data_IF_461531794725
#
_entry.id   IF_461531794725
#
_cell.length_a   1.000
_cell.length_b   1.000
_cell.length_c   1.000
_cell.angle_alpha   90.00
_cell.angle_beta   90.00
_cell.angle_gamma   90.00
#
_symmetry.space_group_name_H-M   'P 1'
#
loop_
_entity.id
_entity.type
_entity.pdbx_description
1 polymer ?
#
# COMPACT_ATOMS: atom_id res chain seq x y z
N UNK A 1 -84.34 47.90 3.81
CA UNK A 1 -83.09 47.74 3.38
C UNK A 1 -82.19 46.66 4.62
N UNK A 2 -81.12 45.78 3.81
CA UNK A 2 -80.47 44.45 4.49
C UNK A 2 -81.56 43.82 5.68
N UNK A 3 -80.41 42.41 6.10
CA UNK A 3 -79.69 41.41 5.26
C UNK A 3 -79.73 40.17 5.64
N UNK A 4 -80.14 39.42 4.61
CA UNK A 4 -79.64 37.86 5.06
C UNK A 4 -78.74 37.47 6.09
N UNK A 5 -78.90 36.21 6.80
CA UNK A 5 -77.89 35.67 7.80
C UNK A 5 -78.48 34.38 7.81
N UNK A 6 -78.01 33.40 7.15
CA UNK A 6 -78.40 31.50 7.39
C UNK A 6 -77.07 31.10 7.99
N UNK A 7 -77.10 31.19 9.21
CA UNK A 7 -76.37 30.63 9.88
C UNK A 7 -75.74 29.23 10.21
N UNK A 8 -75.97 28.38 8.98
CA UNK A 8 -75.63 27.44 8.66
C UNK A 8 -74.78 26.07 9.50
N UNK A 9 -74.93 26.07 10.64
CA UNK A 9 -74.38 25.57 11.57
C UNK A 9 -73.87 23.76 11.15
N UNK A 10 -72.72 23.99 10.31
CA UNK A 10 -72.33 22.64 10.27
C UNK A 10 -71.91 21.61 11.23
N UNK A 11 -72.80 20.18 11.51
CA UNK A 11 -72.84 19.97 12.36
C UNK A 11 -71.43 19.11 11.83
N UNK A 12 -70.01 18.94 12.46
CA UNK A 12 -69.18 17.54 11.73
C UNK A 12 -69.70 16.27 12.71
N UNK A 13 -70.39 15.39 11.43
CA UNK A 13 -70.68 14.18 12.03
C UNK A 13 -69.21 13.51 12.65
N UNK A 14 -69.16 13.20 13.60
CA UNK A 14 -67.95 11.85 14.26
C UNK A 14 -68.75 10.65 13.77
N UNK A 15 -68.26 10.40 12.65
CA UNK A 15 -68.41 9.19 12.78
C UNK A 15 -67.37 8.15 13.13
N UNK A 16 -67.70 7.32 14.16
CA UNK A 16 -67.24 6.52 14.95
C UNK A 16 -67.15 5.16 13.88
N UNK A 17 -65.56 4.53 14.03
CA UNK A 17 -64.96 3.43 12.52
C UNK A 17 -65.50 2.53 13.34
N UNK A 18 -66.18 1.34 12.78
CA UNK A 18 -66.85 0.08 12.77
C UNK A 18 -65.57 -0.60 13.43
N UNK A 19 -65.94 -1.70 14.21
CA UNK A 19 -65.15 -2.73 14.85
C UNK A 19 -64.62 -3.47 14.25
N UNK A 20 -65.29 -3.57 12.67
CA UNK A 20 -65.00 -4.27 11.33
C UNK A 20 -63.69 -3.90 10.80
N UNK A 21 -64.21 -2.32 10.51
CA UNK A 21 -63.62 -1.20 9.45
C UNK A 21 -61.69 -0.98 9.66
N UNK A 22 -62.36 -1.48 11.47
CA UNK A 22 -60.76 -1.15 11.96
C UNK A 22 -59.78 -2.27 12.17
N UNK A 23 -60.70 -3.17 11.94
CA UNK A 23 -59.57 -5.04 12.15
C UNK A 23 -59.69 -4.78 10.28
N UNK A 24 -60.20 -4.78 9.16
CA UNK A 24 -59.85 -4.71 8.09
C UNK A 24 -58.75 -3.38 7.58
N UNK A 25 -58.60 -1.84 7.99
CA UNK A 25 -57.58 -1.57 7.93
C UNK A 25 -56.20 -1.92 8.67
N UNK A 26 -56.60 -2.15 9.75
CA UNK A 26 -55.16 -3.16 10.43
C UNK A 26 -55.20 -4.12 9.35
N UNK A 27 -55.41 -5.03 8.77
CA UNK A 27 -55.11 -5.93 8.04
C UNK A 27 -54.82 -5.22 6.67
N UNK A 28 -54.95 -4.21 5.94
CA UNK A 28 -54.42 -3.82 4.75
C UNK A 28 -52.92 -3.21 5.38
N UNK A 29 -53.08 -2.30 6.22
CA UNK A 29 -51.61 -1.73 7.20
C UNK A 29 -50.73 -2.61 6.93
N UNK A 30 -50.75 -4.18 7.63
CA UNK A 30 -50.24 -5.22 7.96
C UNK A 30 -49.56 -5.35 6.11
N UNK A 31 -49.99 -5.74 5.85
CA UNK A 31 -50.36 -6.17 4.47
C UNK A 31 -49.18 -5.36 3.65
N UNK A 32 -49.40 -3.65 3.64
CA UNK A 32 -48.65 -3.07 3.04
C UNK A 32 -47.28 -2.60 3.71
N UNK A 33 -47.55 -3.07 4.66
CA UNK A 33 -45.96 -2.74 5.51
C UNK A 33 -45.12 -4.06 5.10
N UNK A 34 -45.32 -5.20 5.10
CA UNK A 34 -44.84 -6.40 4.47
C UNK A 34 -44.39 -6.12 2.99
N UNK A 35 -44.90 -5.49 2.32
CA UNK A 35 -44.23 -5.26 0.86
C UNK A 35 -43.61 -4.05 0.97
N UNK A 36 -43.80 -2.83 1.85
CA UNK A 36 -42.91 -1.72 1.84
C UNK A 36 -41.85 -1.98 2.57
N UNK A 37 -41.57 -3.14 3.16
CA UNK A 37 -40.69 -3.46 4.24
C UNK A 37 -39.18 -4.46 2.92
N UNK A 38 -40.08 -5.11 1.72
CA UNK A 38 -39.56 -6.12 0.75
C UNK A 38 -39.26 -5.37 -0.21
N UNK A 39 -39.67 -4.13 -0.01
CA UNK A 39 -38.74 -3.21 -1.20
C UNK A 39 -37.48 -2.42 -0.53
N UNK A 40 -36.95 -2.57 0.56
CA UNK A 40 -36.07 -1.97 1.00
C UNK A 40 -34.53 -2.41 1.14
N UNK A 41 -35.35 -4.00 0.78
CA UNK A 41 -34.16 -5.02 1.03
C UNK A 41 -33.00 -4.69 -0.06
N UNK A 42 -33.39 -4.49 -1.51
CA UNK A 42 -32.49 -4.32 -2.07
C UNK A 42 -31.73 -3.41 -2.95
N UNK A 43 -32.35 -2.04 -1.85
CA UNK A 43 -31.65 -0.84 -1.31
C UNK A 43 -30.53 -0.88 0.02
N UNK A 44 -30.92 -1.45 0.45
CA UNK A 44 -30.06 -1.77 1.59
C UNK A 44 -28.91 -2.43 1.08
N UNK A 45 -28.53 -3.93 0.07
CA UNK A 45 -27.64 -4.52 0.26
C UNK A 45 -26.85 -3.41 -1.29
N UNK A 46 -27.50 -2.71 -2.28
CA UNK A 46 -26.96 -1.78 -3.03
C UNK A 46 -25.83 -0.89 -2.35
N UNK A 47 -26.40 -0.12 -1.16
CA UNK A 47 -26.02 0.75 -0.20
C UNK A 47 -24.61 0.23 0.43
N UNK A 48 -24.47 -1.69 0.78
CA UNK A 48 -23.70 -2.57 1.66
C UNK A 48 -22.59 -2.34 0.74
N UNK A 49 -22.91 -2.69 -0.50
CA UNK A 49 -21.58 -3.42 -1.78
C UNK A 49 -20.84 -1.95 -1.92
N UNK A 50 -21.39 -0.86 -2.66
CA UNK A 50 -20.80 0.30 -2.56
C UNK A 50 -20.17 1.10 -1.61
N UNK A 51 -20.65 0.19 0.09
CA UNK A 51 -19.96 0.37 1.30
C UNK A 51 -18.28 0.14 1.10
N UNK A 52 -18.52 -1.57 1.02
CA UNK A 52 -17.62 -2.45 0.51
C UNK A 52 -16.39 -2.10 -0.58
N UNK A 53 -17.05 -1.55 -1.65
CA UNK A 53 -16.39 -1.32 -2.88
C UNK A 53 -15.14 -0.18 -2.14
N UNK A 54 -16.00 1.27 -1.55
CA UNK A 54 -15.06 2.33 -1.02
C UNK A 54 -14.01 1.86 0.15
N UNK A 55 -14.65 0.88 0.81
CA UNK A 55 -13.43 0.30 1.82
C UNK A 55 -12.07 -0.86 0.93
N UNK A 56 -12.40 -1.29 0.25
CA UNK A 56 -11.79 -2.14 -0.40
C UNK A 56 -10.56 -1.16 -1.24
N UNK A 57 -11.04 0.19 -1.78
CA UNK A 57 -10.40 1.04 -2.34
C UNK A 57 -9.67 1.92 -1.92
N UNK A 58 -10.00 2.13 -0.67
CA UNK A 58 -9.22 2.90 0.87
C UNK A 58 -8.12 2.11 1.05
N UNK A 59 -8.67 0.84 1.27
CA UNK A 59 -7.31 -0.51 1.66
C UNK A 59 -6.35 -0.24 1.11
N UNK A 60 -6.24 -0.09 -0.55
CA UNK A 60 -5.80 -0.47 -1.83
C UNK A 60 -5.09 1.01 -1.48
N UNK A 61 -5.62 2.49 -1.68
CA UNK A 61 -5.33 3.50 -1.35
C UNK A 61 -3.95 3.23 -0.08
N UNK A 62 -4.51 2.54 0.89
CA UNK A 62 -3.55 2.65 2.28
C UNK A 62 -2.33 2.05 2.15
N UNK A 63 -2.66 0.98 1.68
CA UNK A 63 -0.77 0.48 1.03
C UNK A 63 -0.33 0.99 0.43
N UNK A 64 -0.39 1.18 -1.03
CA UNK A 64 0.47 1.67 -1.97
C UNK A 64 0.38 3.61 -2.33
N UNK A 65 -0.69 4.30 -1.69
CA UNK A 65 -0.71 5.08 -2.02
C UNK A 65 -1.84 5.33 -3.01
N UNK A 66 -2.56 6.80 -3.12
CA UNK A 66 -3.21 7.33 -4.52
C UNK A 66 -2.65 7.06 -5.71
N UNK A 67 -3.07 6.61 -6.34
CA UNK A 67 -2.30 5.76 -7.87
C UNK A 67 -2.24 7.03 -8.63
N UNK A 68 -3.42 8.34 -8.61
CA UNK A 68 -3.15 9.30 -9.17
C UNK A 68 -2.56 10.65 -8.63
N UNK A 69 -1.77 10.44 -7.30
CA UNK A 69 -0.95 11.52 -6.80
C UNK A 69 -0.03 11.45 -7.09
N UNK A 70 0.41 12.92 -7.94
CA UNK A 70 1.14 13.04 -8.74
C UNK A 70 2.13 14.43 -8.41
N UNK A 71 3.05 14.49 -8.40
CA UNK A 71 4.17 15.79 -8.14
C UNK A 71 3.80 16.77 -8.97
N UNK A 72 4.65 18.06 -8.90
CA UNK A 72 4.07 19.31 -10.17
C UNK A 72 5.22 19.27 -10.88
N UNK A 73 5.59 18.20 -11.27
CA UNK A 73 6.85 17.56 -11.94
C UNK A 73 6.04 16.14 -12.92
N UNK A 74 5.04 15.53 -12.39
CA UNK A 74 4.43 14.30 -13.38
C UNK A 74 5.03 13.30 -12.74
N UNK A 75 5.62 12.77 -11.71
CA UNK A 75 6.35 12.16 -10.98
C UNK A 75 5.28 11.07 -9.62
N UNK A 76 4.92 10.11 -9.67
CA UNK A 76 4.45 9.53 -8.80
C UNK A 76 4.42 9.61 -7.71
N UNK A 77 3.76 9.77 -6.30
CA UNK A 77 4.02 10.15 -5.57
C UNK A 77 4.08 9.06 -4.47
N UNK A 78 4.77 8.10 -4.38
CA UNK A 78 4.56 7.11 -3.56
C UNK A 78 4.71 7.44 -1.77
N UNK A 79 3.60 6.81 -1.14
CA UNK A 79 2.69 6.97 -0.43
C UNK A 79 2.05 5.42 0.07
N UNK A 80 1.55 5.43 1.48
CA UNK A 80 1.24 4.87 1.91
C UNK A 80 1.93 3.39 3.01
N UNK A 81 1.10 2.56 3.37
CA UNK A 81 1.99 1.34 4.43
C UNK A 81 3.39 0.90 3.75
N UNK A 82 3.20 0.13 2.46
CA UNK A 82 4.20 -0.48 1.52
C UNK A 82 5.57 0.85 1.51
N UNK A 83 5.36 2.12 1.38
CA UNK A 83 6.23 3.07 0.80
C UNK A 83 7.06 3.51 2.30
N UNK A 84 6.47 3.24 3.76
CA UNK A 84 6.95 3.63 4.92
C UNK A 84 7.39 2.06 5.68
N UNK A 85 6.97 1.00 5.28
CA UNK A 85 7.86 0.00 6.01
C UNK A 85 8.27 -1.07 5.16
N UNK A 86 8.25 -1.07 3.40
CA UNK A 86 8.89 -1.74 3.05
C UNK A 86 8.01 -3.72 3.06
N UNK A 87 7.02 -3.42 3.69
CA UNK A 87 6.67 -4.75 3.56
C UNK A 87 4.41 -4.67 3.06
N UNK A 88 4.29 -5.52 2.41
CA UNK A 88 3.04 -5.71 2.31
C UNK A 88 2.05 -6.02 4.06
N UNK A 89 1.17 -5.37 4.38
CA UNK A 89 0.32 -5.84 5.43
C UNK A 89 0.34 -6.87 6.17
N UNK A 90 0.12 -7.59 6.78
CA UNK A 90 -0.38 -8.70 6.91
C UNK A 90 -1.37 -9.04 7.48
N UNK A 91 -2.05 -8.28 8.03
CA UNK A 91 -3.17 -7.89 8.76
C UNK A 91 -3.89 -6.89 8.88
N UNK A 92 -5.41 -7.27 8.29
CA UNK A 92 -5.83 -5.34 8.72
C UNK A 92 -5.43 -4.66 9.75
N UNK A 93 -5.04 -4.95 10.94
CA UNK A 93 -4.82 -4.21 11.82
C UNK A 93 -3.52 -3.39 11.74
N UNK A 94 -2.54 -3.70 10.95
CA UNK A 94 -1.39 -2.73 10.55
C UNK A 94 -1.82 -1.64 9.81
N UNK A 95 -2.77 -1.42 9.60
CA UNK A 95 -3.60 -0.14 8.67
C UNK A 95 -4.18 1.27 10.15
N UNK A 96 -3.92 0.14 11.43
CA UNK A 96 -5.30 1.10 12.27
C UNK A 96 -3.93 1.01 13.33
N UNK A 97 -2.94 0.10 13.82
CA UNK A 97 -2.63 -0.34 15.13
C UNK A 97 -0.64 -0.66 14.49
N UNK A 98 0.35 -0.03 15.28
CA UNK A 98 1.95 -0.22 14.84
C UNK A 98 2.34 -1.62 15.04
N UNK A 99 1.96 -2.45 13.95
CA UNK A 99 2.49 -4.05 13.94
C UNK A 99 4.20 -4.21 15.24
N UNK A 100 4.37 -4.90 16.14
CA UNK A 100 4.86 -5.02 16.63
C UNK A 100 6.16 -5.08 16.75
N UNK A 101 6.49 -6.03 15.11
CA UNK A 101 7.68 -5.92 14.54
C UNK A 101 7.69 -5.18 14.40
N UNK A 102 7.39 -3.78 13.53
CA UNK A 102 7.42 -2.79 13.10
C UNK A 102 8.14 -1.70 14.13
N UNK A 103 9.02 -0.86 13.63
CA UNK A 103 9.32 0.58 14.64
C UNK A 103 8.56 1.59 14.16
N UNK A 104 8.58 2.81 15.20
CA UNK A 104 8.06 4.01 14.72
C UNK A 104 8.39 4.74 14.15
N UNK A 105 7.97 5.63 12.83
CA UNK A 105 8.16 6.07 11.74
C UNK A 105 9.54 7.17 12.10
N UNK A 106 10.69 7.01 12.06
CA UNK A 106 11.82 7.75 12.44
C UNK A 106 13.12 7.73 11.42
N UNK A 107 14.02 8.68 11.14
CA UNK A 107 15.19 8.47 10.10
C UNK A 107 16.04 7.48 11.31
N UNK A 108 16.29 6.70 10.47
CA UNK A 108 17.33 5.45 10.76
C UNK A 108 18.55 5.60 10.40
N UNK A 109 19.74 5.90 11.01
CA UNK A 109 21.14 5.44 10.75
C UNK A 109 21.43 4.13 10.45
N UNK A 110 22.03 3.76 9.25
CA UNK A 110 22.41 2.00 9.25
C UNK A 110 24.30 2.42 9.30
N UNK A 111 24.42 1.85 10.42
CA UNK A 111 26.03 1.81 10.47
C UNK A 111 26.52 0.30 9.96
N UNK A 112 27.18 0.01 8.84
CA UNK A 112 27.82 -0.75 8.49
C UNK A 112 28.66 -1.28 9.28
N UNK A 113 28.19 -2.03 10.31
CA UNK A 113 29.67 -2.48 11.33
C UNK A 113 30.58 -3.49 10.53
N UNK A 114 30.95 -3.68 8.96
CA UNK A 114 31.36 -4.83 8.13
C UNK A 114 32.48 -3.51 7.40
N UNK A 115 32.24 -2.34 7.41
CA UNK A 115 33.59 -1.69 6.15
C UNK A 115 33.39 -0.59 7.07
N UNK A 116 33.97 0.48 6.22
CA UNK A 116 35.02 2.19 6.18
C UNK A 116 34.34 2.60 5.62
N UNK A 117 33.35 2.08 5.35
CA UNK A 117 31.99 3.29 4.29
C UNK A 117 31.43 4.38 5.16
N UNK A 118 30.81 5.48 4.95
CA UNK A 118 30.26 6.11 5.63
C UNK A 118 28.58 5.78 5.92
N UNK A 119 27.82 6.23 7.17
CA UNK A 119 26.77 5.86 7.46
C UNK A 119 25.23 6.23 6.75
N UNK A 120 24.86 5.63 6.08
CA UNK A 120 23.18 6.14 5.50
C UNK A 120 22.32 6.01 6.68
N UNK A 121 21.57 6.96 6.19
CA UNK A 121 20.53 7.15 6.66
C UNK A 121 19.05 7.86 5.99
N UNK A 122 18.06 6.80 6.24
CA UNK A 122 16.58 6.73 5.50
C UNK A 122 15.37 6.84 6.84
N UNK A 123 14.21 7.41 6.34
CA UNK A 123 13.41 7.50 7.16
C UNK A 123 12.26 6.59 6.37
N UNK A 124 12.10 5.34 7.53
CA UNK A 124 11.62 4.32 7.31
C UNK A 124 10.39 4.34 9.16
N UNK A 125 9.79 3.28 8.67
CA UNK A 125 8.90 2.84 9.78
C UNK A 125 7.28 3.09 9.90
N UNK A 126 6.57 2.67 10.64
CA UNK A 126 5.25 3.12 10.84
C UNK A 126 4.78 4.25 11.49
N UNK A 127 4.42 4.98 10.04
CA UNK A 127 3.98 6.31 10.04
C UNK A 127 2.65 6.29 10.57
N UNK A 128 1.54 5.53 10.69
CA UNK A 128 0.46 6.35 11.51
C UNK A 128 -0.82 5.28 11.09
N UNK A 129 -1.83 5.38 12.00
CA UNK A 129 -3.04 4.58 11.23
C UNK A 129 -3.17 4.92 10.16
N UNK A 130 -3.01 4.66 8.48
CA UNK A 130 -3.39 4.32 7.03
C UNK A 130 -4.83 4.61 6.73
N UNK A 131 -5.43 3.95 7.77
CA UNK A 131 -7.17 3.90 7.53
C UNK A 131 -7.66 4.20 8.80
N UNK A 132 -8.79 5.19 9.23
CA UNK A 132 -9.71 5.70 9.89
C UNK A 132 -10.48 4.86 10.27
N UNK A 133 -11.39 4.51 11.81
CA UNK A 133 -12.46 4.17 11.49
C UNK A 133 -13.66 5.28 11.47
N UNK A 134 -14.56 4.65 11.17
CA UNK A 134 -16.22 5.19 11.11
C UNK A 134 -16.11 5.44 12.53
N UNK A 135 -17.59 6.90 13.19
CA UNK A 135 -17.54 6.79 14.13
C UNK A 135 -18.25 5.63 15.14
N UNK A 136 -17.49 5.17 15.93
CA UNK A 136 -18.17 3.81 16.76
C UNK A 136 -17.31 2.97 16.52
N UNK A 137 -16.85 2.37 15.24
CA UNK A 137 -15.99 1.53 14.86
C UNK A 137 -14.69 1.28 15.69
N UNK A 138 -14.39 -0.52 16.13
CA UNK A 138 -13.11 -0.68 16.38
C UNK A 138 -12.35 -1.23 15.43
N UNK A 139 -13.11 -2.08 14.43
CA UNK A 139 -12.65 -2.58 13.81
C UNK A 139 -12.82 -2.83 12.47
N UNK A 140 -12.00 -2.83 11.29
CA UNK A 140 -12.38 -2.66 9.61
C UNK A 140 -13.22 -3.71 9.27
N UNK A 141 -14.32 -3.25 8.89
CA UNK A 141 -15.52 -3.80 8.55
C UNK A 141 -16.31 -3.36 7.20
N UNK A 142 -16.58 -4.62 6.45
CA UNK A 142 -17.46 -4.16 5.14
C UNK A 142 -18.80 -3.33 5.52
N UNK A 143 -19.40 -3.59 4.33
CA UNK A 143 -21.01 -3.08 4.40
C UNK A 143 -21.77 -4.08 5.01
N UNK A 144 -21.34 -5.32 5.26
CA UNK A 144 -22.09 -6.37 5.74
C UNK A 144 -21.42 -6.79 7.25
N UNK A 145 -20.63 -5.96 7.62
CA UNK A 145 -19.97 -5.90 8.97
C UNK A 145 -19.02 -7.33 8.99
N UNK A 146 -18.42 -8.03 8.04
CA UNK A 146 -17.22 -8.82 7.88
C UNK A 146 -15.92 -8.00 7.82
N UNK A 147 -14.84 -8.84 8.33
CA UNK A 147 -13.75 -8.36 8.47
C UNK A 147 -13.39 -9.01 6.99
N UNK A 148 -12.52 -7.64 5.87
CA UNK A 148 -12.31 -8.43 4.62
C UNK A 148 -10.85 -9.12 5.14
N UNK A 149 -10.66 -10.74 4.32
CA UNK A 149 -9.88 -11.31 3.56
C UNK A 149 -9.00 -10.50 2.53
N UNK A 150 -7.06 -10.38 3.62
CA UNK A 150 -6.16 -10.88 2.90
C UNK A 150 -5.50 -11.94 2.74
N UNK A 151 -5.26 -12.36 0.79
CA UNK A 151 -4.78 -12.99 0.24
C UNK A 151 -3.72 -13.21 -0.79
N UNK A 152 -2.87 -13.52 -0.01
CA UNK A 152 -1.31 -13.72 -0.19
C UNK A 152 -1.07 -14.46 -1.35
N UNK A 153 -1.98 -15.37 -1.60
CA UNK A 153 -1.32 -16.88 -2.04
C UNK A 153 -1.06 -16.76 -3.86
N UNK A 154 -0.97 -16.19 -4.76
CA UNK A 154 -0.96 -15.78 -5.99
C UNK A 154 -0.51 -15.34 -6.94
N UNK A 155 0.76 -14.26 -6.30
CA UNK A 155 1.37 -13.18 -7.15
C UNK A 155 1.34 -11.63 -7.42
N UNK A 156 -0.12 -11.52 -6.91
CA UNK A 156 -1.16 -10.32 -6.85
C UNK A 156 -1.51 -9.93 -5.14
N UNK A 157 -1.49 -9.26 -5.17
CA UNK A 157 -2.06 -9.16 -3.26
C UNK A 157 -3.15 -8.34 -3.08
N UNK A 158 -4.39 -9.03 -2.41
CA UNK A 158 -5.80 -8.49 -2.69
C UNK A 158 -6.87 -8.88 -1.49
N UNK A 159 -7.32 -7.35 -1.52
CA UNK A 159 -8.67 -7.71 -0.58
C UNK A 159 -9.51 -8.32 -1.13
N UNK A 160 -10.49 -8.90 -0.20
CA UNK A 160 -11.52 -9.56 -1.01
C UNK A 160 -12.46 -9.28 0.59
N UNK A 161 -14.32 -9.01 -0.03
CA UNK A 161 -14.79 -9.35 0.73
C UNK A 161 -15.87 -10.59 0.38
N UNK A 162 -16.19 -11.20 1.21
CA UNK A 162 -17.32 -12.38 1.16
C UNK A 162 -18.73 -12.07 1.03
N UNK A 163 -18.73 -10.85 0.43
CA UNK A 163 -20.30 -10.62 -0.18
C UNK A 163 -21.85 -11.02 1.04
N UNK A 164 -22.27 -10.87 0.88
CA UNK A 164 -23.94 -10.89 1.73
C UNK A 164 -24.18 -12.18 2.84
N UNK A 165 -23.42 -13.10 1.43
CA UNK A 165 -23.70 -14.79 2.59
C UNK A 165 -22.14 -14.60 3.65
N UNK A 166 -21.46 -14.52 3.22
CA UNK A 166 -20.18 -14.52 3.63
C UNK A 166 -19.21 -15.67 3.81
N UNK A 167 -19.51 -16.27 2.75
CA UNK A 167 -18.62 -17.53 2.04
C UNK A 167 -17.83 -17.87 0.92
N UNK A 168 -17.35 -18.37 0.04
CA UNK A 168 -16.92 -18.03 -0.83
C UNK A 168 -17.28 -19.24 -2.15
N UNK A 169 -18.36 -20.13 -1.52
CA UNK A 169 -18.98 -21.01 -2.14
C UNK A 169 -19.62 -21.02 -3.62
N UNK A 170 -19.18 -21.23 -4.46
CA UNK A 170 -19.33 -21.46 -6.13
C UNK A 170 -20.51 -21.82 -6.45
N UNK A 171 -21.48 -21.82 -7.36
CA UNK A 171 -21.92 -20.88 -7.83
C UNK A 171 -22.47 -19.14 -7.28
N UNK A 172 -21.83 -18.28 -7.21
CA UNK A 172 -21.96 -17.13 -5.97
C UNK A 172 -23.40 -16.26 -7.61
N UNK A 173 -23.83 -15.48 -6.71
CA UNK A 173 -24.64 -14.23 -7.82
C UNK A 173 -25.05 -13.35 -7.31
N UNK A 174 -25.45 -11.97 -7.51
CA UNK A 174 -25.45 -10.63 -7.19
C UNK A 174 -24.88 -10.09 -6.31
N UNK A 175 -25.29 -10.26 -4.77
CA UNK A 175 -24.69 -9.55 -3.69
C UNK A 175 -24.25 -10.55 -3.23
N UNK A 176 -23.97 -12.14 -3.11
CA UNK A 176 -23.65 -12.47 -2.45
C UNK A 176 -22.14 -13.23 -3.06
N UNK A 177 -22.00 -12.97 -4.39
CA UNK A 177 -20.34 -12.54 -5.23
C UNK A 177 -19.26 -12.00 -4.13
N UNK A 178 -18.36 -12.61 -4.34
CA UNK A 178 -17.42 -12.01 -3.64
C UNK A 178 -16.64 -10.55 -4.12
N UNK A 179 -16.34 -9.73 -3.85
CA UNK A 179 -15.87 -8.33 -3.99
C UNK A 179 -14.38 -8.42 -3.90
N UNK A 180 -13.62 -8.86 -4.99
CA UNK A 180 -11.89 -8.56 -4.47
C UNK A 180 -11.20 -7.30 -5.09
N UNK A 181 -10.54 -6.71 -4.84
CA UNK A 181 -9.68 -5.82 -5.28
C UNK A 181 -8.12 -6.00 -5.15
N UNK A 182 -7.70 -6.23 -6.61
CA UNK A 182 -7.01 -7.12 -7.21
C UNK A 182 -5.44 -5.45 -6.71
N UNK A 183 -4.17 -6.10 -6.27
CA UNK A 183 -3.27 -5.18 -6.46
C UNK A 183 -2.10 -5.71 -6.83
N UNK A 184 -2.08 -5.83 -8.36
CA UNK A 184 -1.02 -6.47 -9.10
C UNK A 184 0.61 -5.99 -8.45
N UNK A 185 2.01 -6.63 -8.36
CA UNK A 185 3.77 -6.66 -7.94
C UNK A 185 4.10 -5.19 -8.69
N UNK A 186 3.24 -4.82 -10.16
CA UNK A 186 4.01 -3.31 -10.27
C UNK A 186 3.49 -2.13 -9.40
N UNK A 187 2.64 -1.97 -9.03
CA UNK A 187 1.75 -0.94 -7.98
C UNK A 187 2.56 -0.89 -6.94
N UNK A 188 3.27 -1.94 -6.41
CA UNK A 188 4.05 -1.88 -4.83
C UNK A 188 6.08 -2.21 -5.38
N UNK A 189 5.73 -2.84 -6.51
CA UNK A 189 7.57 -3.07 -6.48
C UNK A 189 8.12 -2.27 -8.38
N UNK A 190 9.54 -2.37 -7.86
CA UNK A 190 9.86 -1.77 -9.57
C UNK A 190 11.19 -2.16 -9.39
N UNK A 191 11.87 -2.29 -10.83
CA UNK A 191 12.72 -2.51 -11.17
C UNK A 191 14.09 -0.89 -11.22
N UNK A 192 14.78 -1.40 -10.56
CA UNK A 192 16.25 -0.46 -10.40
C UNK A 192 17.41 -0.93 -10.62
N UNK A 193 18.01 0.23 -12.27
CA UNK A 193 18.93 -0.45 -12.66
C UNK A 193 20.25 0.70 -12.20
N UNK A 194 21.21 0.14 -11.75
CA UNK A 194 22.49 1.23 -11.48
C UNK A 194 23.78 0.94 -12.27
N UNK A 195 23.91 2.04 -12.80
CA UNK A 195 25.62 1.83 -13.95
C UNK A 195 26.63 2.73 -13.55
N UNK A 196 27.62 1.64 -13.06
CA UNK A 196 29.05 2.32 -11.83
C UNK A 196 29.76 2.86 -13.34
N UNK A 197 30.44 4.06 -13.09
CA UNK A 197 31.56 4.51 -13.90
C UNK A 197 32.57 5.13 -13.03
N UNK A 198 33.96 5.85 -13.57
CA UNK A 198 34.87 6.32 -13.24
C UNK A 198 35.20 7.32 -14.83
N UNK A 199 36.03 8.64 -13.84
CA UNK A 199 36.22 9.51 -14.67
C UNK A 199 38.25 9.26 -14.98
N UNK A 200 38.76 9.68 -15.73
CA UNK A 200 39.70 9.83 -16.49
C UNK A 200 40.22 10.91 -15.56
N UNK A 201 41.10 11.02 -15.07
CA UNK A 201 42.01 11.92 -14.25
C UNK A 201 42.62 13.14 -15.10
N UNK A 202 42.82 12.40 -16.39
CA UNK A 202 43.83 12.56 -17.62
C UNK A 202 43.00 13.85 -18.34
N UNK A 203 41.72 12.89 -18.91
CA UNK A 203 41.10 13.57 -20.13
C UNK A 203 39.81 14.25 -19.95
N UNK A 204 39.09 13.94 -18.46
CA UNK A 204 37.87 14.27 -18.06
C UNK A 204 36.63 13.41 -18.31
N UNK A 205 37.20 12.50 -19.53
CA UNK A 205 36.12 11.38 -19.92
C UNK A 205 35.34 10.51 -19.07
N UNK A 206 34.10 9.95 -19.54
CA UNK A 206 33.48 8.69 -18.69
C UNK A 206 34.45 7.71 -19.36
N UNK A 207 34.85 7.02 -18.30
CA UNK A 207 35.53 5.45 -18.71
C UNK A 207 34.57 4.74 -17.65
N UNK A 208 35.03 3.07 -18.34
CA UNK A 208 34.51 2.20 -17.41
C UNK A 208 35.59 1.75 -16.23
N UNK A 209 35.15 1.63 -15.39
CA UNK A 209 35.72 1.19 -14.10
C UNK A 209 37.00 -0.04 -14.42
N UNK A 210 38.14 -0.36 -14.36
CA UNK A 210 39.10 -1.49 -14.32
C UNK A 210 39.60 -1.82 -12.80
N UNK A 211 38.60 -2.63 -12.73
CA UNK A 211 39.18 -3.38 -11.38
C UNK A 211 40.40 -4.59 -11.35
N UNK A 212 41.53 -4.96 -10.62
CA UNK A 212 42.65 -4.87 -11.04
C UNK A 212 42.96 -6.32 -10.07
N UNK A 213 43.34 -6.90 -10.30
CA UNK A 213 43.67 -8.45 -9.47
C UNK A 213 42.43 -8.81 -8.69
N UNK A 214 42.23 -9.06 -7.64
CA UNK A 214 41.52 -9.26 -6.83
C UNK A 214 40.55 -8.11 -6.34
N UNK A 215 40.14 -7.07 -6.90
CA UNK A 215 39.39 -5.89 -6.64
C UNK A 215 37.88 -7.01 -7.55
N UNK A 216 37.00 -6.56 -6.73
CA UNK A 216 35.43 -6.77 -7.57
C UNK A 216 34.98 -4.98 -7.17
N UNK A 217 33.63 -5.00 -8.64
CA UNK A 217 33.12 -3.96 -8.24
C UNK A 217 31.22 -4.32 -7.73
N UNK A 218 30.89 -3.25 -6.67
CA UNK A 218 29.57 -3.37 -6.55
C UNK A 218 29.25 -2.60 -6.08
N UNK A 219 27.70 -2.76 -5.93
CA UNK A 219 26.63 -1.64 -5.24
C UNK A 219 25.85 -1.97 -3.99
N UNK A 220 26.08 -1.54 -3.01
CA UNK A 220 25.66 -1.22 -1.98
C UNK A 220 24.37 -0.53 -1.62
N UNK A 221 22.86 -1.48 -1.63
CA UNK A 221 21.73 -1.26 -1.68
C UNK A 221 21.16 -1.13 -0.80
N UNK A 222 20.61 0.55 -0.02
CA UNK A 222 19.84 0.28 1.08
C UNK A 222 18.44 0.55 1.21
N UNK A 223 17.52 -0.03 0.87
CA UNK A 223 16.04 0.10 1.25
C UNK A 223 15.57 -0.84 2.39
N UNK A 224 14.12 -0.05 2.99
CA UNK A 224 13.51 -0.27 4.20
C UNK A 224 13.18 -1.87 3.74
N UNK A 225 13.07 -2.39 4.94
CA UNK A 225 13.07 -4.21 5.41
C UNK A 225 11.70 -4.41 5.58
N UNK A 226 10.89 -4.93 5.26
CA UNK A 226 9.37 -5.52 5.93
C UNK A 226 10.09 -5.98 6.98
N UNK A 227 10.63 -7.22 7.00
CA UNK A 227 11.12 -7.93 8.19
C UNK A 227 11.12 -7.60 9.64
N UNK A 228 11.56 -6.22 10.05
CA UNK A 228 11.12 -5.76 11.60
C UNK A 228 12.30 -6.56 12.34
N UNK A 229 13.82 -6.57 11.89
CA UNK A 229 14.82 -6.83 12.95
C UNK A 229 14.72 -5.30 14.02
N UNK A 230 15.22 -5.81 14.84
CA UNK A 230 15.05 -5.11 16.18
C UNK A 230 15.91 -3.84 16.35
N UNK A 231 16.22 -3.61 15.15
CA UNK A 231 17.16 -2.32 14.64
C UNK A 231 16.72 -1.29 13.53
N UNK A 232 15.27 -1.78 13.37
CA UNK A 232 15.08 -0.18 12.90
C UNK A 232 15.14 -0.45 11.07
N UNK A 233 15.06 -1.95 10.51
CA UNK A 233 14.71 -2.92 9.29
C UNK A 233 15.11 -1.64 7.84
N UNK A 234 17.01 -1.04 7.80
CA UNK A 234 16.83 -1.05 6.47
C UNK A 234 17.81 -2.12 6.08
N UNK A 235 17.48 -2.83 5.31
CA UNK A 235 18.17 -3.85 4.45
C UNK A 235 19.61 -3.13 4.02
N UNK A 236 20.79 -3.51 3.60
CA UNK A 236 21.41 -3.68 2.72
C UNK A 236 21.79 -4.97 2.22
N UNK A 237 22.02 -4.67 0.57
CA UNK A 237 22.21 -6.45 -0.60
C UNK A 237 22.96 -5.70 -1.29
N UNK A 238 24.24 -6.40 -1.06
CA UNK A 238 25.28 -6.22 -2.13
C UNK A 238 25.27 -7.02 -3.18
N UNK A 239 25.18 -5.81 -4.55
CA UNK A 239 24.69 -6.24 -6.22
C UNK A 239 26.40 -6.42 -6.44
N UNK A 240 27.06 -7.45 -6.60
CA UNK A 240 28.12 -7.36 -7.90
C UNK A 240 27.53 -7.47 -9.08
N UNK A 241 28.46 -6.19 -9.51
CA UNK A 241 28.66 -5.64 -10.69
C UNK A 241 29.80 -6.43 -11.56
N UNK A 242 29.73 -6.84 -13.07
CA UNK A 242 30.07 -8.15 -13.76
C UNK A 242 31.73 -7.11 -14.34
N UNK A 243 32.89 -7.56 -13.63
CA UNK A 243 34.20 -7.36 -13.88
C UNK A 243 34.09 -6.88 -15.77
N UNK A 244 33.29 -7.31 -16.63
CA UNK A 244 33.01 -7.32 -18.17
C UNK A 244 32.05 -6.58 -18.04
N UNK A 245 31.90 -5.82 -19.28
CA UNK A 245 30.85 -5.35 -19.87
C UNK A 245 30.30 -4.09 -19.86
N UNK A 246 29.07 -4.02 -19.20
CA UNK A 246 27.87 -2.50 -19.17
C UNK A 246 28.46 -2.09 -17.93
N UNK A 247 29.27 -2.42 -17.08
CA UNK A 247 28.77 -1.72 -16.03
C UNK A 247 27.41 -1.70 -14.91
N UNK A 248 26.49 -2.35 -15.23
CA UNK A 248 25.18 -2.07 -14.71
C UNK A 248 24.94 -3.14 -13.98
N UNK A 249 23.92 -3.15 -13.11
CA UNK A 249 23.24 -4.23 -12.05
C UNK A 249 22.19 -3.91 -12.10
N UNK A 250 20.98 -4.77 -11.84
CA UNK A 250 19.88 -4.34 -11.53
C UNK A 250 19.12 -5.17 -10.16
N UNK A 251 18.02 -4.49 -9.85
CA UNK A 251 17.36 -5.13 -8.55
C UNK A 251 15.68 -5.00 -9.42
N UNK A 252 15.81 -6.41 -9.39
CA UNK A 252 14.72 -6.76 -9.50
C UNK A 252 13.36 -6.40 -8.47
N UNK A 253 12.44 -6.40 -8.53
CA UNK A 253 11.27 -6.52 -7.63
C UNK A 253 11.45 -5.61 -6.17
N UNK A 254 12.60 -5.04 -6.50
CA UNK A 254 12.38 -3.39 -5.24
C UNK A 254 11.18 -2.75 -4.71
N UNK A 255 11.21 -3.09 -3.47
CA UNK A 255 9.55 -2.84 -2.73
C UNK A 255 9.77 -1.05 -2.82
N UNK A 256 8.29 -0.03 -3.49
CA UNK A 256 8.49 1.31 -3.35
C UNK A 256 8.56 1.89 -1.95
N UNK A 257 9.26 2.86 -2.08
CA UNK A 257 9.84 4.17 -0.84
C UNK A 257 10.81 4.66 -0.90
N UNK A 258 11.86 5.21 0.38
CA UNK A 258 12.94 5.54 0.07
C UNK A 258 14.22 4.66 0.10
N UNK A 259 15.22 4.86 -0.64
CA UNK A 259 16.13 3.94 -0.90
C UNK A 259 17.31 4.98 -1.34
N UNK A 260 18.88 4.24 -0.59
CA UNK A 260 19.66 4.86 -0.88
C UNK A 260 20.54 3.93 -1.71
N UNK A 261 21.73 4.23 -2.15
CA UNK A 261 23.25 3.04 -2.99
C UNK A 261 23.97 4.17 -3.27
N UNK A 262 24.86 3.12 -3.28
CA UNK A 262 26.40 3.35 -3.02
C UNK A 262 27.10 2.64 -4.19
N UNK A 263 27.80 2.97 -4.74
CA UNK A 263 28.92 2.01 -5.80
C UNK A 263 30.01 2.21 -4.81
N UNK A 264 31.34 0.84 -4.95
CA UNK A 264 32.01 0.32 -4.34
C UNK A 264 33.05 -0.40 -4.91
N UNK A 265 34.33 -0.53 -4.82
CA UNK A 265 35.02 -1.32 -5.56
C UNK A 265 36.36 -2.09 -4.21
N UNK A 266 36.04 -3.36 -4.22
CA UNK A 266 36.87 -3.65 -2.96
C UNK A 266 38.13 -4.97 -3.37
N UNK A 267 38.76 -5.60 -2.37
CA UNK A 267 39.49 -6.78 -2.56
C UNK A 267 38.77 -7.34 -1.86
N UNK A 268 38.23 -8.73 -3.18
CA UNK A 268 37.45 -9.89 -2.57
C UNK A 268 39.00 -11.02 -2.84
N UNK A 269 39.10 -10.83 -1.52
CA UNK A 269 40.57 -12.28 -1.75
C UNK A 269 40.16 -13.62 -1.24
N UNK A 270 38.49 -13.77 -0.94
CA UNK A 270 38.59 -15.36 -0.82
C UNK A 270 37.10 -15.55 -2.30
N UNK A 271 37.22 -14.57 -2.92
CA UNK A 271 36.53 -15.06 -4.25
C UNK A 271 35.12 -15.34 -4.27
N UNK A 272 34.30 -14.63 -3.28
CA UNK A 272 32.74 -14.79 -2.85
C UNK A 272 31.87 -14.34 -3.08
N UNK A 273 32.25 -13.03 -4.41
CA UNK A 273 31.69 -12.06 -4.59
C UNK A 273 30.68 -11.27 -3.53
N UNK A 274 31.17 -11.26 -2.21
CA UNK A 274 30.54 -10.59 -0.80
C UNK A 274 31.97 -9.74 0.25
N UNK A 275 31.04 -8.26 0.18
CA UNK A 275 32.25 -7.81 1.27
C UNK A 275 32.28 -8.19 2.57
N UNK A 276 33.30 -9.06 2.82
CA UNK A 276 33.43 -9.35 3.72
C UNK A 276 34.57 -8.67 4.98
N UNK A 277 34.02 -9.41 6.35
CA UNK A 277 34.95 -8.42 7.76
C UNK A 277 36.12 -9.03 7.73
N UNK A 278 36.82 -7.30 7.01
CA UNK A 278 38.41 -7.49 6.83
C UNK A 278 38.97 -7.51 5.49
N UNK A 279 38.22 -7.39 4.49
CA UNK A 279 38.11 -6.93 3.05
C UNK A 279 38.08 -5.29 3.23
N UNK A 280 39.11 -4.95 2.70
CA UNK A 280 39.35 -3.37 2.06
C UNK A 280 38.50 -2.85 0.89
N UNK A 281 37.73 -1.77 1.31
CA UNK A 281 37.53 -0.75 0.12
C UNK A 281 38.02 0.11 -0.28
N UNK A 282 38.40 0.28 -1.88
CA UNK A 282 39.61 0.28 -2.40
C UNK A 282 39.54 2.00 -2.55
N UNK A 283 38.12 1.90 -3.11
CA UNK A 283 37.30 3.33 -3.96
C UNK A 283 35.92 3.24 -3.79
N UNK A 284 35.28 4.58 -3.49
CA UNK A 284 33.75 4.44 -3.65
C UNK A 284 33.01 6.08 -4.09
N UNK A 285 31.98 5.94 -4.48
CA UNK A 285 31.21 6.63 -4.77
C UNK A 285 30.33 7.39 -3.56
N UNK A 286 29.95 8.53 -3.76
CA UNK A 286 29.03 9.22 -2.96
C UNK A 286 27.69 8.49 -2.67
N UNK A 287 26.84 8.93 -1.42
CA UNK A 287 25.42 7.82 -1.47
C UNK A 287 24.75 8.75 -2.32
N UNK A 288 24.16 7.89 -3.34
CA UNK A 288 22.92 8.41 -4.27
C UNK A 288 21.86 8.40 -3.13
N UNK A 289 20.81 9.14 -2.88
CA UNK A 289 19.43 8.76 -2.36
C UNK A 289 18.42 9.04 -3.42
N UNK A 290 17.66 8.15 -3.22
CA UNK A 290 16.57 8.27 -4.40
C UNK A 290 15.12 7.89 -3.80
N UNK A 291 13.61 7.43 -4.62
CA UNK A 291 12.45 6.86 -4.60
C UNK A 291 12.55 6.11 -5.54
N UNK A 292 12.04 4.91 -4.86
CA UNK A 292 12.10 3.15 -6.29
C UNK A 292 9.92 4.12 -6.20
N UNK A 293 9.92 4.00 -7.32
CA UNK A 293 8.14 4.31 -8.08
C UNK A 293 8.14 3.19 -9.15
N UNK A 294 6.61 2.53 -8.98
CA UNK A 294 6.60 2.04 -9.99
C UNK A 294 6.14 2.35 -11.67
N UNK A 295 6.20 1.72 -12.51
CA UNK A 295 5.87 1.96 -13.42
C UNK A 295 6.72 2.26 -14.83
N UNK A 296 8.21 2.74 -14.15
CA UNK A 296 9.47 3.13 -14.99
C UNK A 296 10.38 2.42 -14.47
N UNK A 297 11.61 1.86 -15.34
CA UNK A 297 12.84 0.97 -15.20
C UNK A 297 13.46 2.26 -13.73
N UNK A 298 13.76 2.72 -12.91
CA UNK A 298 14.74 3.48 -12.29
C UNK A 298 16.49 3.66 -12.67
N UNK A 299 16.84 4.33 -13.33
CA UNK A 299 18.11 4.90 -13.28
C UNK A 299 19.06 5.50 -12.56
N UNK A 300 19.88 4.88 -11.58
CA UNK A 300 20.92 5.48 -11.07
C UNK A 300 22.16 5.44 -11.69
N UNK A 301 22.74 6.28 -12.00
CA UNK A 301 24.00 6.34 -12.33
C UNK A 301 25.43 6.89 -11.64
N UNK A 302 26.16 6.46 -10.88
CA UNK A 302 27.58 6.67 -9.54
C UNK A 302 28.62 6.60 -9.84
N UNK A 303 29.32 8.01 -9.74
CA UNK A 303 31.14 7.74 -10.29
C UNK A 303 31.67 7.29 -8.82
N UNK A 304 32.51 6.06 -9.34
CA UNK A 304 33.81 6.13 -8.13
C UNK A 304 34.57 6.99 -7.96
N UNK A 305 35.55 7.67 -7.38
CA UNK A 305 36.35 8.24 -6.70
C UNK A 305 36.76 8.28 -5.97
#
# INVERSE_FOLDING_TARGET
MLRFSFDRKQRIRRFGLTLLELIVALGILAVLSTIAIRSLDPLADQARYEATQRLLDDLRSATVGDPNAKQLGGQRIVSGYVADTGSLPSTLSDFTTKPAGLIAYAAQTFDSDRDTVDDVSLSSGWKGPYVRFGAGQSVIVDGWGRTPLIDPDGGDFDFTSQGSDGDSVLPEDDYQADISVAMPSVEYTASVVFRVFAIDGTTGTRIDPAPAGLEQLGVLLYTVNGNGGTTGAIEETTLPVAATGTFEVSKNNAMHGVAAARAFMWSDTDADDQLDAGEAVVVSSYVHYFTIVGGIDSRVEMELR
#
